data_IF_646497877046
#
_entry.id   IF_646497877046
#
_cell.length_a   1.000
_cell.length_b   1.000
_cell.length_c   1.000
_cell.angle_alpha   90.00
_cell.angle_beta   90.00
_cell.angle_gamma   90.00
#
_symmetry.space_group_name_H-M   'P 1'
#
loop_
_entity.id
_entity.type
_entity.pdbx_description
1 polymer ?
#
# COMPACT_ATOMS: atom_id res chain seq x y z
N UNK A 1 -29.61 -45.65 -37.85
CA UNK A 1 -29.19 -46.59 -37.72
C UNK A 1 -29.37 -46.66 -36.79
N UNK A 2 -29.70 -48.14 -35.78
CA UNK A 2 -29.30 -49.03 -34.47
C UNK A 2 -28.10 -48.08 -33.22
N UNK A 3 -29.08 -47.93 -31.94
CA UNK A 3 -29.52 -48.53 -30.97
C UNK A 3 -28.30 -48.98 -30.11
N UNK A 4 -28.06 -48.68 -28.71
CA UNK A 4 -28.27 -49.48 -27.85
C UNK A 4 -27.50 -48.35 -26.44
N UNK A 5 -28.00 -47.73 -25.35
CA UNK A 5 -28.99 -48.45 -24.34
C UNK A 5 -27.59 -49.89 -23.64
N UNK A 6 -27.39 -49.33 -22.57
CA UNK A 6 -27.81 -49.07 -21.34
C UNK A 6 -27.26 -48.96 -19.84
N UNK A 7 -27.41 -47.75 -19.30
CA UNK A 7 -27.37 -47.54 -17.21
C UNK A 7 -26.42 -49.27 -16.73
N UNK A 8 -26.07 -48.31 -15.81
CA UNK A 8 -25.80 -49.70 -14.68
C UNK A 8 -25.43 -48.88 -13.03
N UNK A 9 -26.58 -48.07 -12.23
CA UNK A 9 -25.90 -48.05 -10.55
C UNK A 9 -25.38 -49.20 -9.88
N UNK A 10 -24.55 -49.14 -8.86
CA UNK A 10 -24.34 -49.64 -7.77
C UNK A 10 -24.01 -48.60 -6.25
N UNK A 11 -24.82 -48.74 -5.56
CA UNK A 11 -24.34 -48.23 -3.99
C UNK A 11 -24.01 -49.66 -2.98
N UNK A 12 -22.84 -48.25 -2.36
CA UNK A 12 -22.77 -49.24 -0.77
C UNK A 12 -22.46 -48.05 0.11
N UNK A 13 -23.18 -48.68 1.14
CA UNK A 13 -23.00 -47.98 2.45
C UNK A 13 -22.18 -47.90 3.53
N UNK A 14 -21.75 -46.76 4.08
CA UNK A 14 -21.63 -46.72 5.75
C UNK A 14 -20.12 -47.32 6.05
N UNK A 15 -19.41 -46.14 6.49
CA UNK A 15 -18.47 -46.01 7.84
C UNK A 15 -18.31 -44.93 8.32
N UNK A 16 -18.66 -43.85 9.14
CA UNK A 16 -17.90 -42.65 9.95
C UNK A 16 -16.43 -42.98 10.15
N UNK A 17 -16.02 -41.80 9.78
CA UNK A 17 -14.64 -41.01 10.42
C UNK A 17 -14.55 -39.78 9.96
N UNK A 18 -14.59 -38.78 10.98
CA UNK A 18 -13.92 -37.71 11.10
C UNK A 18 -12.78 -37.18 10.24
N UNK A 19 -13.15 -36.44 9.26
CA UNK A 19 -11.82 -35.98 8.34
C UNK A 19 -11.53 -34.63 9.11
N UNK A 20 -10.29 -34.94 9.22
CA UNK A 20 -9.00 -33.82 9.51
C UNK A 20 -9.03 -32.63 8.93
N UNK A 21 -8.92 -31.48 9.36
CA UNK A 21 -8.50 -30.06 8.32
C UNK A 21 -7.37 -30.07 7.69
N UNK A 22 -7.81 -30.31 6.30
CA UNK A 22 -6.59 -30.10 5.83
C UNK A 22 -5.40 -28.82 5.75
N UNK A 23 -3.98 -28.95 5.90
CA UNK A 23 -3.59 -27.36 5.99
C UNK A 23 -2.70 -27.20 4.50
N UNK A 24 -3.33 -26.73 3.93
CA UNK A 24 -2.98 -25.88 2.38
C UNK A 24 -2.09 -25.02 1.99
N UNK A 25 -0.85 -25.35 2.95
CA UNK A 25 0.99 -24.75 2.60
C UNK A 25 1.08 -24.61 1.32
N UNK A 26 0.36 -22.97 0.51
CA UNK A 26 1.18 -22.55 -1.06
C UNK A 26 2.46 -22.09 -1.19
N UNK A 27 3.25 -23.14 -1.62
CA UNK A 27 5.14 -22.96 -1.89
C UNK A 27 4.68 -22.04 -3.27
N UNK A 28 5.67 -21.22 -3.23
CA UNK A 28 6.01 -19.92 -4.41
C UNK A 28 6.90 -20.47 -4.53
N UNK A 29 6.87 -21.16 -5.53
CA UNK A 29 8.06 -22.10 -6.72
C UNK A 29 8.49 -20.65 -7.87
N UNK A 30 9.69 -19.79 -7.61
CA UNK A 30 10.26 -19.28 -8.04
C UNK A 30 11.25 -20.06 -9.60
N UNK A 31 10.59 -19.67 -10.91
CA UNK A 31 11.41 -20.06 -12.12
C UNK A 31 12.70 -20.00 -12.38
N UNK A 32 13.20 -21.46 -12.41
CA UNK A 32 14.70 -21.64 -12.11
C UNK A 32 15.51 -21.61 -13.21
N UNK A 33 15.35 -20.19 -14.10
CA UNK A 33 16.11 -20.16 -15.30
C UNK A 33 17.35 -19.08 -14.82
N UNK A 34 17.20 -18.53 -13.34
CA UNK A 34 17.87 -17.66 -13.29
C UNK A 34 19.35 -17.82 -11.90
N UNK A 35 19.59 -19.15 -11.46
CA UNK A 35 20.17 -19.35 -10.00
C UNK A 35 21.42 -20.33 -10.75
N UNK A 36 22.49 -20.17 -9.50
CA UNK A 36 23.99 -20.61 -9.23
C UNK A 36 23.61 -21.89 -8.62
N UNK A 37 24.37 -23.57 -8.50
CA UNK A 37 23.95 -24.48 -7.88
C UNK A 37 24.39 -24.41 -6.70
N UNK A 38 25.13 -23.35 -6.14
CA UNK A 38 26.25 -23.39 -4.63
C UNK A 38 25.66 -23.01 -3.26
N UNK A 39 24.17 -22.72 -3.32
CA UNK A 39 23.50 -22.40 -2.32
C UNK A 39 22.64 -23.22 -1.51
N UNK A 40 22.25 -23.78 -0.73
CA UNK A 40 21.20 -24.38 0.10
C UNK A 40 19.95 -23.60 0.39
N UNK A 41 18.94 -23.78 0.56
CA UNK A 41 17.85 -23.72 0.44
C UNK A 41 17.21 -24.00 2.21
N UNK A 42 16.88 -23.20 2.90
CA UNK A 42 16.22 -22.81 4.31
C UNK A 42 14.77 -21.85 3.92
N UNK A 43 13.92 -23.38 3.84
CA UNK A 43 12.29 -23.15 4.03
C UNK A 43 11.55 -22.90 5.79
N UNK A 44 11.61 -21.86 6.20
CA UNK A 44 10.66 -21.43 7.45
C UNK A 44 9.16 -21.17 7.41
N UNK A 45 8.60 -21.76 8.25
CA UNK A 45 7.35 -21.70 8.21
C UNK A 45 6.79 -20.36 8.92
N UNK A 46 6.22 -19.40 8.73
CA UNK A 46 5.40 -18.22 9.43
C UNK A 46 4.22 -19.17 10.09
N UNK A 47 4.14 -19.03 11.51
CA UNK A 47 3.14 -19.11 12.60
C UNK A 47 2.77 -18.01 13.39
N UNK A 48 1.59 -17.93 12.89
CA UNK A 48 0.98 -16.50 13.88
C UNK A 48 0.99 -16.99 15.35
N UNK A 49 0.79 -16.62 16.29
CA UNK A 49 0.81 -16.38 17.82
C UNK A 49 -0.87 -16.71 17.99
N UNK A 50 -1.09 -17.64 18.90
CA UNK A 50 -2.28 -18.04 19.84
C UNK A 50 -1.97 -17.61 21.43
N UNK A 51 -2.71 -17.11 22.08
CA UNK A 51 -2.67 -17.03 23.94
C UNK A 51 -2.82 -17.74 24.53
N UNK A 52 -1.62 -18.47 25.35
CA UNK A 52 -2.42 -19.65 25.75
C UNK A 52 -1.99 -19.44 27.58
N UNK A 53 -3.13 -19.97 28.15
CA UNK A 53 -3.76 -19.28 30.04
C UNK A 53 -3.06 -20.03 30.56
N UNK A 54 -2.43 -19.25 31.61
CA UNK A 54 -1.85 -20.51 33.17
C UNK A 54 -3.03 -21.29 33.78
N UNK A 55 -2.37 -22.02 34.30
CA UNK A 55 -2.64 -22.85 35.09
C UNK A 55 -1.91 -24.02 35.87
N UNK A 56 -1.66 -24.10 36.95
CA UNK A 56 -1.16 -25.37 37.74
C UNK A 56 -0.08 -26.63 37.02
N UNK A 57 0.36 -27.09 38.06
CA UNK A 57 0.81 -26.98 39.60
C UNK A 57 1.96 -28.12 40.15
N UNK A 58 2.61 -27.44 41.23
CA UNK A 58 3.24 -28.01 42.18
C UNK A 58 4.20 -29.28 42.18
N UNK A 59 5.73 -29.06 42.32
CA UNK A 59 5.88 -29.92 43.82
C UNK A 59 7.18 -29.33 44.21
N UNK A 60 7.33 -28.72 45.33
CA UNK A 60 8.52 -28.81 46.69
C UNK A 60 9.85 -28.64 46.80
N UNK A 61 10.30 -27.99 47.31
CA UNK A 61 10.55 -28.09 49.08
C UNK A 61 11.38 -27.05 49.24
N UNK A 62 11.45 -26.67 50.29
CA UNK A 62 12.58 -26.45 51.69
C UNK A 62 13.60 -26.10 51.57
N UNK A 63 14.80 -25.11 51.89
CA UNK A 63 14.60 -24.39 53.02
C UNK A 63 15.86 -23.64 53.23
N UNK A 64 15.44 -22.16 53.77
CA UNK A 64 16.81 -21.12 55.02
C UNK A 64 17.90 -21.26 54.09
N UNK A 65 18.18 -19.78 54.12
CA UNK A 65 18.83 -19.52 55.06
C UNK A 65 20.04 -18.34 54.84
N UNK A 66 19.59 -17.47 55.22
CA UNK A 66 20.40 -15.64 55.45
C UNK A 66 21.78 -16.26 56.28
N UNK A 67 22.54 -15.31 56.14
CA UNK A 67 23.86 -14.33 57.04
C UNK A 67 25.37 -14.62 56.57
N UNK A 68 25.32 -13.26 56.09
CA UNK A 68 27.07 -12.66 56.51
C UNK A 68 28.16 -13.30 57.01
N UNK A 69 29.45 -13.08 56.49
CA UNK A 69 30.65 -13.12 57.53
C UNK A 69 31.94 -13.13 56.05
N UNK A 70 32.81 -12.02 56.13
CA UNK A 70 33.91 -11.79 55.87
C UNK A 70 34.99 -12.68 56.20
N UNK A 71 36.37 -12.73 55.60
CA UNK A 71 37.54 -12.87 55.22
C UNK A 71 38.72 -12.48 54.15
N UNK A 72 39.04 -11.61 54.04
CA UNK A 72 40.36 -11.41 53.05
C UNK A 72 41.19 -13.23 52.92
N UNK A 73 41.61 -13.21 51.53
CA UNK A 73 42.79 -13.88 51.30
C UNK A 73 43.10 -13.73 49.51
N UNK A 74 44.84 -13.64 49.41
CA UNK A 74 44.97 -12.96 48.26
C UNK A 74 45.44 -14.41 47.84
N UNK A 75 44.27 -14.36 46.37
CA UNK A 75 45.05 -15.40 45.63
C UNK A 75 44.67 -14.60 43.65
N UNK A 76 46.18 -14.29 43.11
CA UNK A 76 46.08 -13.91 41.80
C UNK A 76 44.80 -14.89 41.05
N UNK A 77 43.93 -14.72 40.36
CA UNK A 77 43.68 -15.67 39.03
C UNK A 77 43.08 -14.69 37.89
N UNK A 78 43.78 -14.81 36.51
CA UNK A 78 43.60 -14.19 35.35
C UNK A 78 42.45 -13.48 35.24
N UNK A 79 42.09 -12.27 35.02
CA UNK A 79 40.60 -11.61 34.53
C UNK A 79 40.99 -12.11 33.04
N UNK A 80 39.47 -13.30 32.97
CA UNK A 80 39.14 -13.39 31.40
C UNK A 80 38.07 -12.19 31.07
N UNK A 81 38.57 -11.26 30.48
CA UNK A 81 37.69 -10.28 29.99
C UNK A 81 36.71 -10.90 28.84
N UNK A 82 35.34 -11.16 29.30
CA UNK A 82 34.31 -11.89 29.03
C UNK A 82 33.59 -10.41 28.30
N UNK A 83 33.80 -10.79 27.08
CA UNK A 83 32.96 -9.78 25.77
C UNK A 83 32.07 -10.06 25.90
N UNK A 84 30.91 -9.64 26.10
CA UNK A 84 29.51 -9.59 26.08
C UNK A 84 29.36 -8.85 24.96
N UNK A 85 29.00 -10.41 24.17
CA UNK A 85 28.20 -9.96 22.67
C UNK A 85 27.03 -9.90 22.32
N UNK A 86 26.26 -8.53 23.16
CA UNK A 86 25.18 -8.39 23.30
C UNK A 86 24.07 -8.33 21.88
N UNK A 87 23.31 -9.79 22.01
CA UNK A 87 22.70 -10.14 21.05
C UNK A 87 21.04 -9.38 21.81
N UNK A 88 20.91 -9.04 20.38
CA UNK A 88 19.48 -8.33 20.48
C UNK A 88 18.51 -9.24 19.61
N UNK A 89 17.36 -9.46 19.82
CA UNK A 89 16.53 -10.22 19.20
C UNK A 89 15.33 -9.13 18.57
N UNK A 90 15.41 -9.07 17.26
CA UNK A 90 13.90 -7.94 16.96
C UNK A 90 13.34 -9.00 16.13
N UNK A 91 11.80 -9.84 16.13
CA UNK A 91 10.86 -10.64 15.58
C UNK A 91 11.37 -11.96 15.24
N UNK A 92 12.24 -12.22 16.63
CA UNK A 92 12.71 -13.85 16.87
C UNK A 92 14.26 -13.91 16.28
N UNK A 93 14.62 -13.10 15.45
CA UNK A 93 15.83 -13.23 14.55
C UNK A 93 16.80 -12.80 15.52
N UNK A 94 18.08 -13.57 16.03
CA UNK A 94 19.23 -13.07 16.19
C UNK A 94 19.88 -12.14 15.81
N UNK A 95 20.70 -11.04 16.25
CA UNK A 95 21.36 -10.35 15.26
C UNK A 95 22.94 -10.06 16.32
N UNK A 96 24.04 -10.61 15.56
CA UNK A 96 25.10 -10.27 16.56
C UNK A 96 25.62 -8.96 15.74
N UNK A 97 26.39 -7.75 16.56
CA UNK A 97 27.17 -6.89 15.99
C UNK A 97 29.11 -7.25 15.99
N UNK A 98 29.14 -7.31 14.72
CA UNK A 98 30.18 -7.27 14.54
C UNK A 98 30.86 -5.68 14.58
N UNK A 99 31.51 -5.87 15.65
CA UNK A 99 32.46 -4.42 15.34
C UNK A 99 33.79 -5.07 14.40
N UNK A 100 34.57 -5.11 13.73
CA UNK A 100 35.80 -5.21 13.70
C UNK A 100 36.90 -4.38 13.44
N UNK A 101 37.33 -5.38 14.79
CA UNK A 101 39.01 -4.72 14.72
C UNK A 101 39.90 -5.77 14.06
N UNK A 102 39.84 -4.67 12.91
CA UNK A 102 41.56 -5.60 12.45
C UNK A 102 42.87 -5.71 13.11
N UNK A 103 43.35 -7.08 13.97
CA UNK A 103 44.55 -6.91 14.28
C UNK A 103 44.92 -8.28 13.71
N UNK A 104 45.40 -8.79 12.23
CA UNK A 104 46.64 -10.13 12.50
C UNK A 104 47.13 -9.14 11.63
N UNK A 105 48.46 -10.23 11.50
CA UNK A 105 50.08 -9.21 10.68
C UNK A 105 50.34 -10.17 9.78
N UNK A 106 50.04 -9.71 8.24
CA UNK A 106 51.55 -10.24 7.31
C UNK A 106 51.79 -9.04 6.67
N UNK A 107 53.50 -9.27 6.76
CA UNK A 107 54.20 -8.03 6.61
C UNK A 107 54.69 -7.95 4.80
N UNK A 108 54.02 -6.58 4.36
CA UNK A 108 54.83 -6.06 3.63
C UNK A 108 55.16 -4.69 4.20
N UNK A 109 56.88 -4.55 3.69
CA UNK A 109 57.40 -3.36 4.39
C UNK A 109 56.73 -1.97 3.34
N UNK A 110 55.69 -1.53 3.61
CA UNK A 110 55.46 0.00 3.28
C UNK A 110 55.73 1.21 4.20
N UNK A 111 56.61 1.83 4.53
CA UNK A 111 56.03 2.86 5.17
C UNK A 111 55.18 3.29 4.93
N UNK A 112 54.04 3.66 6.11
CA UNK A 112 53.39 4.09 6.19
C UNK A 112 53.71 5.40 7.48
N UNK A 113 53.69 6.24 6.57
CA UNK A 113 53.80 7.76 7.44
C UNK A 113 52.64 8.06 7.89
N UNK A 114 52.27 7.72 8.44
CA UNK A 114 51.08 8.66 9.70
C UNK A 114 50.84 10.15 8.97
N UNK A 115 50.70 10.22 8.25
CA UNK A 115 49.54 11.24 7.62
C UNK A 115 48.57 11.34 8.12
N UNK A 116 48.49 11.68 9.40
CA UNK A 116 46.99 12.35 10.48
C UNK A 116 46.79 12.99 9.27
N UNK A 117 46.09 12.72 8.35
CA UNK A 117 44.89 13.87 7.42
C UNK A 117 43.50 13.62 8.22
N UNK A 118 43.32 14.52 8.99
CA UNK A 118 42.33 15.33 8.95
C UNK A 118 42.01 15.87 7.52
N UNK A 119 41.50 14.88 6.67
CA UNK A 119 40.56 15.92 5.75
C UNK A 119 40.44 17.04 6.26
N UNK A 120 40.77 18.05 5.93
CA UNK A 120 40.42 19.38 6.27
C UNK A 120 38.76 19.68 5.95
N UNK A 121 38.39 19.66 7.21
CA UNK A 121 36.71 19.75 7.30
C UNK A 121 36.46 20.62 6.64
N UNK A 122 36.80 21.71 6.21
CA UNK A 122 36.56 22.33 4.86
C UNK A 122 36.69 21.41 3.22
N UNK A 123 37.71 21.08 3.47
CA UNK A 123 38.22 20.48 1.82
C UNK A 123 36.70 19.18 2.12
N UNK A 124 36.27 19.02 2.91
CA UNK A 124 34.94 17.98 2.74
C UNK A 124 33.85 18.44 2.51
N UNK A 125 33.92 19.86 3.05
CA UNK A 125 32.28 20.86 3.12
C UNK A 125 32.51 21.45 1.76
N UNK A 126 33.80 21.96 1.19
CA UNK A 126 33.80 22.06 -0.12
C UNK A 126 33.14 20.83 -1.50
N UNK A 127 33.48 19.76 -0.76
CA UNK A 127 33.23 18.25 -1.63
C UNK A 127 31.79 18.01 -1.67
N UNK A 128 31.08 18.33 -0.77
CA UNK A 128 29.74 18.19 -0.67
C UNK A 128 29.16 19.57 -1.03
N UNK A 129 29.55 20.56 -0.86
CA UNK A 129 28.81 21.32 -1.87
C UNK A 129 29.12 21.18 -3.19
N UNK A 130 29.82 20.82 -3.76
CA UNK A 130 30.17 20.70 -5.18
C UNK A 130 29.29 19.87 -5.70
N UNK A 131 29.51 18.79 -4.91
CA UNK A 131 28.05 17.53 -5.55
C UNK A 131 26.68 18.10 -5.28
N UNK A 132 26.42 18.54 -4.44
CA UNK A 132 25.07 18.94 -3.93
C UNK A 132 24.08 19.95 -4.63
N UNK A 133 24.72 20.91 -5.23
CA UNK A 133 24.77 21.73 -6.17
C UNK A 133 24.86 21.86 -7.14
N UNK A 134 25.26 20.61 -8.33
CA UNK A 134 25.71 20.35 -9.65
C UNK A 134 24.17 20.27 -10.52
N UNK A 135 24.49 20.87 -11.62
CA UNK A 135 23.03 20.68 -12.48
C UNK A 135 23.13 18.99 -12.50
N UNK A 136 21.68 18.81 -13.54
CA UNK A 136 21.64 17.22 -13.79
C UNK A 136 22.51 16.84 -14.66
N UNK A 137 22.51 17.87 -15.64
CA UNK A 137 23.48 17.53 -17.19
C UNK A 137 24.85 17.16 -16.37
N UNK A 138 25.66 17.72 -15.51
CA UNK A 138 27.09 17.52 -15.03
C UNK A 138 26.83 16.63 -14.00
N UNK A 139 26.15 15.92 -13.03
CA UNK A 139 26.10 15.63 -12.66
C UNK A 139 25.57 13.74 -12.55
N UNK A 140 24.52 13.55 -13.85
CA UNK A 140 24.37 12.54 -14.50
C UNK A 140 24.22 12.81 -15.55
N UNK A 141 25.03 13.18 -16.68
CA UNK A 141 24.97 13.14 -17.98
C UNK A 141 23.88 12.37 -19.10
N UNK A 142 24.02 11.01 -18.59
CA UNK A 142 22.93 9.68 -18.84
C UNK A 142 21.67 9.93 -18.95
N UNK A 143 20.96 10.68 -17.35
CA UNK A 143 19.70 10.54 -17.15
C UNK A 143 19.26 11.66 -17.68
N UNK A 144 20.22 12.78 -17.92
CA UNK A 144 20.04 13.99 -18.51
C UNK A 144 19.40 13.72 -19.77
N UNK A 145 20.43 13.39 -21.08
CA UNK A 145 19.89 12.74 -22.45
C UNK A 145 18.94 11.98 -22.22
N UNK A 146 18.70 11.09 -21.67
CA UNK A 146 17.36 10.61 -21.91
C UNK A 146 15.84 10.92 -21.53
N UNK A 147 15.94 12.55 -20.54
CA UNK A 147 15.01 12.70 -20.10
C UNK A 147 14.65 13.63 -20.95
N UNK A 148 15.84 14.21 -21.85
CA UNK A 148 15.61 15.25 -23.18
C UNK A 148 15.11 14.30 -24.06
N UNK A 149 15.40 13.23 -24.62
CA UNK A 149 15.01 12.47 -25.81
C UNK A 149 13.22 11.98 -24.93
N UNK A 150 12.99 11.76 -24.06
CA UNK A 150 11.50 11.73 -23.54
C UNK A 150 10.55 13.07 -24.08
N UNK A 151 11.16 14.45 -23.40
CA UNK A 151 10.67 15.50 -23.71
C UNK A 151 10.37 15.81 -25.11
N UNK A 152 11.57 15.16 -26.56
CA UNK A 152 11.19 15.46 -27.35
C UNK A 152 9.87 14.47 -27.88
N UNK A 153 10.30 13.15 -27.07
CA UNK A 153 8.97 11.98 -28.00
C UNK A 153 7.90 12.75 -27.67
N UNK A 154 7.44 13.49 -26.33
CA UNK A 154 6.21 14.06 -25.93
C UNK A 154 5.84 15.11 -26.87
N UNK A 155 7.01 16.05 -27.48
CA UNK A 155 6.75 16.97 -28.19
C UNK A 155 6.39 16.56 -30.03
N UNK A 156 6.80 15.37 -30.18
CA UNK A 156 6.64 15.00 -31.54
C UNK A 156 5.52 14.33 -31.64
N UNK A 157 5.21 13.24 -30.31
CA UNK A 157 4.12 12.43 -30.39
C UNK A 157 2.65 12.96 -30.59
N UNK A 158 1.79 12.37 -31.41
CA UNK A 158 -0.10 12.29 -30.95
C UNK A 158 -0.17 11.31 -29.84
N UNK A 159 0.12 11.93 -28.12
CA UNK A 159 -0.50 10.94 -27.18
C UNK A 159 -1.80 10.90 -26.96
N UNK A 160 -2.31 9.74 -27.18
CA UNK A 160 -3.48 9.28 -27.23
C UNK A 160 -4.30 8.40 -25.97
N UNK A 161 -3.43 7.99 -24.92
CA UNK A 161 -3.57 7.58 -23.43
C UNK A 161 -4.18 8.46 -22.61
N UNK A 162 -5.35 7.93 -22.54
CA UNK A 162 -6.66 8.92 -21.84
C UNK A 162 -6.17 9.29 -20.19
N UNK A 163 -4.96 8.22 -19.88
CA UNK A 163 -5.03 8.99 -18.45
C UNK A 163 -3.85 9.62 -18.40
N UNK A 164 -2.94 9.93 -19.56
CA UNK A 164 -2.09 10.91 -19.33
C UNK A 164 -2.35 11.92 -19.74
N UNK A 165 -1.23 13.56 -19.14
CA UNK A 165 -1.57 14.88 -19.61
C UNK A 165 -0.34 15.63 -19.43
N UNK A 166 -0.12 16.39 -19.54
CA UNK A 166 0.72 17.64 -20.06
C UNK A 166 0.42 18.40 -18.25
N UNK A 167 0.79 18.68 -17.20
CA UNK A 167 0.92 19.26 -16.27
C UNK A 167 2.05 20.65 -16.46
N UNK A 168 1.43 21.74 -16.18
CA UNK A 168 2.28 23.15 -16.38
C UNK A 168 3.33 23.32 -15.55
N UNK A 169 4.23 24.32 -16.07
CA UNK A 169 5.46 24.50 -15.27
C UNK A 169 5.47 25.04 -14.21
N UNK A 170 4.56 25.58 -13.28
CA UNK A 170 4.62 25.66 -11.77
C UNK A 170 3.97 24.78 -11.18
N UNK A 171 3.72 23.38 -11.96
CA UNK A 171 3.42 22.62 -11.13
C UNK A 171 4.66 21.60 -10.67
N UNK A 172 5.62 21.40 -11.91
CA UNK A 172 7.00 21.16 -12.01
C UNK A 172 7.54 21.59 -11.07
N UNK A 173 7.67 22.94 -11.18
CA UNK A 173 8.85 23.80 -10.20
C UNK A 173 8.28 23.59 -8.48
N UNK A 174 6.76 23.16 -8.75
CA UNK A 174 6.89 22.80 -7.11
C UNK A 174 7.15 21.87 -6.73
N UNK A 175 7.20 20.49 -7.29
CA UNK A 175 7.37 18.94 -7.46
C UNK A 175 8.77 18.76 -7.32
N UNK A 176 9.78 19.75 -7.77
CA UNK A 176 11.19 19.47 -7.78
C UNK A 176 12.16 20.74 -6.89
N UNK A 177 11.29 21.25 -5.89
CA UNK A 177 11.60 22.25 -4.66
C UNK A 177 12.18 21.06 -3.39
N UNK A 178 12.26 21.99 -2.94
CA UNK A 178 13.59 21.70 -1.45
C UNK A 178 12.08 21.47 -0.78
N UNK A 179 10.64 21.11 -0.69
CA UNK A 179 9.56 20.93 -0.01
C UNK A 179 10.01 19.43 0.54
N UNK A 180 10.59 18.46 -0.52
CA UNK A 180 10.74 17.29 -0.62
C UNK A 180 11.99 17.14 0.52
N UNK A 181 12.65 17.87 1.12
CA UNK A 181 13.61 17.33 2.64
C UNK A 181 12.98 17.73 3.61
N UNK A 182 11.29 17.71 4.05
CA UNK A 182 11.02 18.00 4.98
C UNK A 182 10.02 16.56 5.58
N UNK A 183 10.08 16.16 6.54
CA UNK A 183 9.28 15.55 7.63
C UNK A 183 7.97 15.90 7.74
N UNK A 184 7.42 15.33 7.72
CA UNK A 184 5.98 16.05 8.22
C UNK A 184 4.49 14.95 8.47
N UNK A 185 5.04 14.20 9.13
CA UNK A 185 4.10 12.95 10.03
C UNK A 185 2.82 13.84 10.41
N UNK A 186 1.87 13.12 10.27
CA UNK A 186 0.69 13.96 11.02
C UNK A 186 -0.54 14.74 10.47
N UNK A 187 -0.71 15.72 11.10
CA UNK A 187 -2.00 16.74 10.09
C UNK A 187 -1.52 17.99 10.82
N UNK A 188 -1.79 18.67 9.53
CA UNK A 188 -1.91 20.34 10.11
C UNK A 188 -1.80 20.82 11.37
N UNK A 189 -1.00 21.60 12.56
CA UNK A 189 -1.75 21.62 14.11
C UNK A 189 -0.80 20.28 14.89
N UNK A 190 -0.89 19.72 14.54
CA UNK A 190 -0.98 17.76 15.08
C UNK A 190 0.48 17.39 14.40
N UNK A 191 1.53 17.84 14.16
CA UNK A 191 2.77 17.12 14.08
C UNK A 191 3.64 16.35 14.80
N UNK A 192 4.51 15.18 14.32
CA UNK A 192 5.51 14.81 15.11
C UNK A 192 6.58 15.01 15.38
N UNK A 193 7.07 16.04 14.18
CA UNK A 193 8.03 16.91 14.24
C UNK A 193 7.54 18.13 14.04
N UNK A 194 9.11 18.91 14.80
CA UNK A 194 8.92 20.44 14.89
C UNK A 194 9.24 21.22 13.27
N UNK A 195 9.09 22.20 13.16
CA UNK A 195 9.31 22.86 11.84
C UNK A 195 8.60 22.60 10.58
N UNK A 196 7.60 22.67 10.69
CA UNK A 196 6.67 22.14 10.16
C UNK A 196 5.70 23.53 9.71
N UNK A 197 6.00 25.00 10.27
CA UNK A 197 5.18 25.97 9.67
C UNK A 197 4.09 26.22 8.95
N UNK A 198 5.48 26.26 7.65
CA UNK A 198 5.21 26.20 6.23
C UNK A 198 4.76 25.24 5.23
N UNK A 199 4.89 23.91 6.18
CA UNK A 199 4.27 22.67 5.27
C UNK A 199 3.08 22.53 5.64
N UNK A 200 2.39 23.51 7.11
CA UNK A 200 1.47 23.51 7.74
C UNK A 200 0.26 23.94 6.83
N UNK A 201 0.84 25.28 6.33
CA UNK A 201 0.43 26.47 5.68
C UNK A 201 0.05 25.65 4.43
N UNK A 202 1.07 25.65 3.42
CA UNK A 202 0.84 24.73 2.33
C UNK A 202 -0.02 23.84 2.41
N UNK A 203 -0.30 22.97 3.37
CA UNK A 203 -1.21 21.75 3.15
C UNK A 203 -2.61 22.18 3.44
N UNK A 204 -3.07 23.29 4.23
CA UNK A 204 -3.61 23.63 4.64
C UNK A 204 -4.70 24.55 3.42
N UNK A 205 -3.59 25.03 2.50
CA UNK A 205 -4.16 26.11 1.15
C UNK A 205 -4.43 24.95 0.48
N UNK A 206 -3.86 23.58 0.25
CA UNK A 206 -4.14 22.39 -0.49
C UNK A 206 -5.81 22.27 -0.05
N UNK A 207 -5.76 21.83 1.00
CA UNK A 207 -7.17 21.60 1.22
C UNK A 207 -8.34 22.46 0.64
N UNK A 208 -7.95 23.84 1.25
CA UNK A 208 -9.15 24.63 0.81
C UNK A 208 -9.13 24.79 -0.90
N UNK A 209 -7.90 24.65 -1.31
CA UNK A 209 -8.07 25.02 -2.98
C UNK A 209 -8.82 23.39 -3.47
N UNK A 210 -8.81 22.30 -3.24
CA UNK A 210 -9.67 21.04 -3.37
C UNK A 210 -10.65 21.10 -3.08
N UNK A 211 -11.24 21.55 -1.97
CA UNK A 211 -12.78 21.72 -1.84
C UNK A 211 -13.52 23.10 -2.34
N UNK A 212 -12.77 23.76 -2.61
CA UNK A 212 -13.00 24.93 -3.77
C UNK A 212 -13.74 24.30 -5.31
N UNK A 213 -12.37 23.86 -5.36
CA UNK A 213 -12.25 23.34 -6.86
C UNK A 213 -13.61 22.66 -7.33
N UNK A 214 -13.84 21.89 -6.35
CA UNK A 214 -15.34 20.91 -6.55
C UNK A 214 -16.40 21.61 -6.07
N UNK A 215 -16.23 22.70 -5.52
CA UNK A 215 -17.77 23.70 -4.90
C UNK A 215 -18.38 23.11 -3.92
N UNK A 216 -17.08 22.69 -3.07
CA UNK A 216 -17.15 21.88 -1.82
C UNK A 216 -17.81 22.72 -0.40
N UNK A 217 -19.00 22.12 0.36
CA UNK A 217 -19.01 23.32 1.65
C UNK A 217 -18.15 22.08 2.34
N UNK A 218 -16.79 23.28 3.51
CA UNK A 218 -16.40 22.96 4.16
C UNK A 218 -16.82 21.76 5.80
N UNK A 219 -18.20 22.31 6.12
CA UNK A 219 -18.88 21.84 7.12
C UNK A 219 -19.08 20.76 6.91
N UNK A 220 -19.76 20.28 5.79
CA UNK A 220 -20.04 18.74 5.38
C UNK A 220 -19.09 18.03 4.38
N UNK A 221 -18.12 18.32 4.54
CA UNK A 221 -17.04 17.31 3.34
C UNK A 221 -15.26 17.87 4.14
N UNK A 222 -14.93 17.35 4.44
CA UNK A 222 -13.08 16.69 4.38
C UNK A 222 -12.32 16.87 3.16
N UNK A 223 -11.19 16.67 3.37
CA UNK A 223 -10.41 16.21 2.09
C UNK A 223 -9.02 15.74 2.90
N UNK A 224 -8.53 14.76 2.50
CA UNK A 224 -6.92 14.51 2.51
C UNK A 224 -6.51 14.71 1.25
N UNK A 225 -5.06 14.62 1.42
CA UNK A 225 -4.93 15.44 0.34
C UNK A 225 -2.93 14.60 0.51
N UNK A 226 -2.92 13.88 1.19
CA UNK A 226 -1.56 13.22 2.14
C UNK A 226 -1.88 11.51 0.48
N UNK A 227 -2.57 10.72 0.20
CA UNK A 227 -2.13 9.71 -0.41
C UNK A 227 -1.09 9.97 -1.75
N UNK A 228 -0.20 9.41 -1.79
CA UNK A 228 0.59 9.19 -2.69
C UNK A 228 -0.11 9.10 -4.26
N UNK A 229 -0.51 8.49 -4.46
CA UNK A 229 -1.50 8.32 -5.76
C UNK A 229 -2.92 7.02 -5.51
N UNK A 230 -3.80 7.18 -6.88
CA UNK A 230 -4.88 6.84 -7.00
C UNK A 230 -5.10 5.56 -6.04
N UNK A 231 -4.31 4.43 -6.49
CA UNK A 231 -4.52 3.21 -5.47
C UNK A 231 -4.35 3.49 -4.11
N UNK A 232 -3.13 3.78 -3.97
CA UNK A 232 -2.98 4.11 -2.01
C UNK A 232 -4.46 5.19 -1.08
N UNK A 233 -4.47 5.81 -2.58
CA UNK A 233 -5.97 6.13 -1.78
C UNK A 233 -6.81 5.58 -1.57
N UNK A 234 -7.80 4.51 -2.63
CA UNK A 234 -8.56 3.38 -2.83
C UNK A 234 -8.49 2.63 -1.62
N UNK A 235 -6.54 2.48 -0.99
CA UNK A 235 -6.95 1.53 -0.48
C UNK A 235 -6.99 1.59 1.02
N UNK A 236 -6.43 3.03 1.30
CA UNK A 236 -6.26 3.81 2.50
C UNK A 236 -7.96 3.66 3.08
N UNK A 237 -8.91 4.21 2.28
CA UNK A 237 -10.57 3.97 1.85
C UNK A 237 -10.77 2.91 2.31
N UNK A 238 -10.29 1.45 1.76
CA UNK A 238 -10.64 0.34 2.79
C UNK A 238 -10.25 0.06 3.78
N UNK A 239 -9.10 0.59 4.03
CA UNK A 239 -8.25 0.34 5.47
C UNK A 239 -9.02 0.81 6.93
N UNK A 240 -9.61 2.57 6.45
CA UNK A 240 -9.96 2.88 7.04
C UNK A 240 -11.85 2.69 7.57
N UNK A 241 -12.13 1.84 7.02
CA UNK A 241 -13.33 1.57 7.11
C UNK A 241 -13.71 0.33 6.96
N UNK A 242 -13.22 -0.76 6.66
CA UNK A 242 -13.41 -2.10 6.55
C UNK A 242 -12.10 -2.71 7.67
N UNK A 243 -12.71 -4.01 7.80
CA UNK A 243 -11.60 -5.02 8.19
C UNK A 243 -11.50 -6.28 7.29
N UNK A 244 -10.01 -6.72 7.44
CA UNK A 244 -9.77 -7.92 6.45
C UNK A 244 -10.63 -8.71 6.12
N UNK A 245 -11.30 -9.70 5.04
CA UNK A 245 -12.31 -10.75 4.19
C UNK A 245 -13.79 -9.29 4.59
N UNK A 246 -13.94 -8.43 5.00
CA UNK A 246 -15.02 -7.16 4.41
C UNK A 246 -15.33 -7.28 2.72
N UNK A 247 -16.33 -7.16 2.54
CA UNK A 247 -17.09 -7.32 1.18
C UNK A 247 -16.73 -5.67 -0.01
N UNK A 248 -16.28 -5.87 -0.84
CA UNK A 248 -16.40 -4.81 -1.98
C UNK A 248 -16.61 -4.98 -3.32
N UNK A 249 -17.61 -4.28 -3.78
CA UNK A 249 -18.13 -4.63 -5.47
C UNK A 249 -17.55 -3.34 -6.29
N UNK A 250 -17.11 -3.60 -7.16
CA UNK A 250 -16.74 -2.36 -8.17
C UNK A 250 -16.87 -2.91 -9.70
N UNK A 251 -16.24 -2.42 -10.50
CA UNK A 251 -16.78 -2.43 -12.09
C UNK A 251 -15.61 -3.35 -12.38
N UNK A 252 -15.94 -4.50 -13.04
CA UNK A 252 -14.95 -6.09 -13.55
C UNK A 252 -14.08 -5.15 -14.36
N UNK A 253 -12.83 -5.52 -14.39
CA UNK A 253 -12.06 -4.76 -14.96
C UNK A 253 -12.08 -4.96 -16.97
N UNK A 254 -12.15 -5.98 -17.73
CA UNK A 254 -12.71 -6.23 -18.92
C UNK A 254 -13.97 -5.30 -19.09
N UNK A 255 -14.67 -4.68 -18.19
CA UNK A 255 -15.75 -4.19 -18.05
C UNK A 255 -15.69 -2.22 -18.40
N UNK A 256 -14.19 -2.00 -17.98
CA UNK A 256 -13.76 -1.17 -17.89
C UNK A 256 -13.24 -0.26 -16.17
N UNK A 257 -13.16 -1.02 -15.35
CA UNK A 257 -13.02 -0.66 -13.73
C UNK A 257 -11.43 -0.46 -13.69
N UNK A 258 -11.15 -0.04 -12.18
CA UNK A 258 -9.60 -0.01 -11.70
C UNK A 258 -9.59 -1.35 -11.09
N UNK A 259 -8.14 -1.49 -11.56
CA UNK A 259 -7.38 -2.57 -10.82
C UNK A 259 -7.58 -2.81 -9.44
N UNK A 260 -7.52 -1.41 -8.97
CA UNK A 260 -7.69 -1.18 -7.26
C UNK A 260 -8.96 -1.25 -7.09
N UNK A 261 -9.98 -2.01 -7.64
CA UNK A 261 -11.15 -2.18 -7.23
C UNK A 261 -12.12 -3.33 -7.17
N UNK A 262 -10.33 -4.16 -6.32
CA UNK A 262 -10.78 -5.56 -6.48
C UNK A 262 -10.52 -6.85 -7.29
N UNK A 263 -9.26 -6.54 -8.16
CA UNK A 263 -9.13 -7.46 -9.91
C UNK A 263 -8.35 -8.68 -8.90
N UNK A 264 -9.61 -9.71 -9.51
CA UNK A 264 -8.61 -10.84 -9.38
C UNK A 264 -9.30 -11.67 -11.00
N UNK A 265 -8.55 -12.54 -11.61
CA UNK A 265 -8.76 -13.29 -12.91
C UNK A 265 -9.45 -14.27 -12.72
N UNK A 266 -10.13 -14.06 -13.91
CA UNK A 266 -11.60 -16.03 -13.77
C UNK A 266 -10.51 -17.38 -13.23
N UNK A 267 -9.48 -16.97 -12.99
CA UNK A 267 -8.75 -18.32 -12.54
C UNK A 267 -9.05 -18.44 -11.16
N UNK A 268 -9.48 -17.62 -10.61
CA UNK A 268 -9.36 -17.23 -9.19
C UNK A 268 -8.41 -16.88 -8.25
N UNK A 269 -6.95 -16.26 -9.28
CA UNK A 269 -5.90 -15.40 -9.03
C UNK A 269 -6.24 -14.17 -8.68
N UNK A 270 -6.51 -14.01 -7.43
CA UNK A 270 -6.44 -12.47 -6.90
C UNK A 270 -4.76 -11.80 -7.02
N UNK A 271 -5.17 -10.35 -7.68
CA UNK A 271 -4.02 -9.75 -8.74
C UNK A 271 -3.84 -7.99 -8.27
N UNK A 272 -4.71 -7.54 -7.31
CA UNK A 272 -4.84 -6.46 -6.59
C UNK A 272 -4.80 -6.84 -5.27
N UNK A 273 -4.11 -5.62 -4.55
CA UNK A 273 -4.20 -6.10 -3.05
C UNK A 273 -5.49 -5.68 -2.67
N UNK A 274 -6.14 -4.91 -2.52
CA UNK A 274 -7.85 -5.09 -2.18
C UNK A 274 -8.22 -6.21 -2.80
N UNK A 275 -8.13 -6.95 -3.93
CA UNK A 275 -8.45 -8.29 -3.92
C UNK A 275 -7.63 -9.57 -3.11
N UNK A 276 -6.86 -9.30 -2.78
CA UNK A 276 -6.46 -10.28 -1.03
C UNK A 276 -7.01 -9.53 0.29
N UNK A 277 -6.83 -8.32 0.25
CA UNK A 277 -7.15 -8.62 1.82
C UNK A 277 -8.42 -8.20 2.06
N UNK A 278 -9.41 -7.85 1.04
CA UNK A 278 -11.29 -7.79 0.74
C UNK A 278 -11.43 -8.64 0.05
N UNK A 279 -12.91 -9.63 0.25
CA UNK A 279 -13.92 -10.19 -1.21
C UNK A 279 -14.13 -9.51 -1.36
N UNK A 280 -13.81 -9.51 -2.89
CA UNK A 280 -14.72 -8.74 -3.85
C UNK A 280 -15.52 -9.44 -4.70
N UNK A 281 -16.41 -9.10 -5.39
CA UNK A 281 -17.04 -9.73 -6.19
C UNK A 281 -17.67 -8.47 -7.35
N UNK A 282 -16.92 -8.53 -8.33
CA UNK A 282 -17.61 -7.11 -9.61
C UNK A 282 -19.05 -7.30 -9.93
N UNK A 283 -19.46 -6.50 -10.21
CA UNK A 283 -20.25 -6.09 -11.58
C UNK A 283 -20.15 -5.67 -12.78
N UNK A 284 -20.73 -6.13 -13.51
CA UNK A 284 -20.63 -5.84 -15.13
C UNK A 284 -21.37 -4.81 -15.64
N UNK A 285 -20.66 -4.81 -17.35
CA UNK A 285 -21.66 -4.14 -18.25
C UNK A 285 -22.36 -5.51 -19.42
N UNK A 286 -23.43 -4.67 -19.70
CA UNK A 286 -24.32 -5.88 -20.59
C UNK A 286 -23.73 -6.25 -21.53
N UNK A 287 -23.03 -7.15 -22.65
CA UNK A 287 -22.53 -7.07 -23.43
C UNK A 287 -22.85 -6.88 -24.99
N UNK A 288 -23.91 -6.61 -24.62
CA UNK A 288 -25.11 -5.98 -25.95
C UNK A 288 -24.87 -4.76 -26.10
N UNK A 289 -24.90 -3.59 -24.72
CA UNK A 289 -25.30 -2.65 -24.47
C UNK A 289 -23.98 -1.62 -24.72
N UNK A 290 -23.38 -2.70 -23.98
CA UNK A 290 -22.06 -1.98 -22.85
C UNK A 290 -22.23 -1.00 -22.03
N UNK A 291 -23.37 -0.42 -21.96
CA UNK A 291 -23.51 -0.10 -20.57
C UNK A 291 -23.78 -0.99 -19.29
N UNK A 292 -23.56 -0.46 -18.27
CA UNK A 292 -23.79 -1.10 -16.24
C UNK A 292 -25.14 -1.90 -16.37
N UNK A 293 -25.28 -2.87 -16.10
CA UNK A 293 -26.44 -4.12 -16.22
C UNK A 293 -26.92 -3.83 -14.51
N UNK A 294 -27.36 -2.72 -14.34
CA UNK A 294 -27.77 -2.15 -12.75
C UNK A 294 -28.90 -3.19 -12.18
N UNK A 295 -29.91 -3.88 -13.33
CA UNK A 295 -30.78 -4.53 -12.56
C UNK A 295 -29.57 -6.02 -12.25
N UNK A 296 -29.01 -6.79 -12.53
CA UNK A 296 -27.66 -7.85 -11.65
C UNK A 296 -27.01 -7.51 -11.12
N UNK A 297 -26.49 -5.66 -11.60
CA UNK A 297 -25.69 -4.97 -10.40
C UNK A 297 -26.51 -5.13 -8.81
N UNK A 298 -27.76 -5.00 -8.89
CA UNK A 298 -28.73 -4.79 -7.51
C UNK A 298 -28.81 -5.73 -6.80
N UNK A 299 -29.30 -6.98 -7.46
CA UNK A 299 -29.58 -8.58 -7.50
C UNK A 299 -28.39 -8.59 -6.65
N UNK A 300 -27.52 -9.03 -7.36
CA UNK A 300 -25.88 -9.87 -7.09
C UNK A 300 -25.54 -8.37 -5.69
N UNK A 301 -25.69 -7.12 -5.20
CA UNK A 301 -25.17 -6.49 -4.44
C UNK A 301 -26.11 -6.99 -2.98
N UNK A 302 -27.70 -6.91 -3.24
CA UNK A 302 -28.13 -7.84 -2.04
C UNK A 302 -27.60 -8.87 -1.77
N UNK A 303 -27.20 -9.67 -2.34
CA UNK A 303 -27.16 -11.16 -2.35
C UNK A 303 -25.35 -11.27 -1.74
N UNK A 304 -24.71 -10.30 -1.82
CA UNK A 304 -23.35 -9.90 -1.43
C UNK A 304 -22.99 -9.37 -0.52
N UNK A 305 -24.02 -8.42 -0.40
CA UNK A 305 -24.17 -7.06 1.02
C UNK A 305 -22.72 -6.74 1.24
N UNK A 306 -22.48 -6.64 -0.12
CA UNK A 306 -20.59 -5.73 -0.42
C UNK A 306 -21.00 -4.21 1.53
N UNK A 307 -19.68 -3.54 2.39
CA UNK A 307 -19.79 -3.00 3.02
C UNK A 307 -19.38 -1.69 1.93
N UNK A 308 -18.61 -1.62 0.77
CA UNK A 308 -18.35 -0.54 -0.09
C UNK A 308 -18.73 -1.27 -1.29
N UNK A 309 -19.83 -0.50 -1.91
CA UNK A 309 -20.16 -0.20 -3.37
C UNK A 309 -19.62 0.87 -3.77
N UNK A 310 -18.77 0.74 -5.02
CA UNK A 310 -17.74 1.29 -5.64
C UNK A 310 -18.40 1.51 -7.00
N UNK A 311 -18.41 3.08 -7.35
CA UNK A 311 -18.71 3.47 -9.05
C UNK A 311 -17.55 4.01 -9.03
N UNK A 312 -16.82 4.50 -10.63
CA UNK A 312 -15.97 4.99 -11.58
C UNK A 312 -14.96 3.50 -12.31
N UNK A 313 -14.54 4.28 -13.03
CA UNK A 313 -13.55 2.95 -14.07
C UNK A 313 -12.55 3.88 -14.55
N UNK A 314 -12.04 3.22 -15.28
CA UNK A 314 -10.26 3.65 -16.08
C UNK A 314 -10.63 3.52 -17.29
N UNK A 315 -11.64 2.54 -17.94
CA UNK A 315 -11.82 2.87 -19.65
C UNK A 315 -13.36 2.19 -19.75
N UNK A 316 -14.27 3.06 -19.05
CA UNK A 316 -16.11 2.87 -19.30
C UNK A 316 -16.48 4.72 -19.97
N UNK A 317 -16.77 4.30 -21.25
CA UNK A 317 -17.03 5.61 -22.07
C UNK A 317 -18.57 6.42 -21.90
N UNK A 318 -18.53 5.85 -20.71
CA UNK A 318 -20.47 6.36 -20.77
C UNK A 318 -20.46 7.05 -19.40
N UNK A 319 -21.19 8.34 -18.91
CA UNK A 319 -21.57 8.63 -17.70
C UNK A 319 -22.47 7.61 -16.75
N UNK A 320 -21.72 8.05 -15.18
CA UNK A 320 -22.54 6.76 -14.36
C UNK A 320 -23.78 7.24 -14.25
N UNK A 321 -24.74 6.18 -13.90
CA UNK A 321 -25.97 6.76 -12.73
C UNK A 321 -25.94 6.24 -11.06
N UNK A 322 -25.26 7.76 -10.99
CA UNK A 322 -24.80 8.08 -10.02
C UNK A 322 -25.95 7.72 -8.27
N UNK A 323 -27.12 8.56 -9.04
CA UNK A 323 -28.45 8.07 -8.50
C UNK A 323 -29.22 6.30 -8.34
N UNK A 324 -28.77 5.57 -9.22
CA UNK A 324 -29.16 4.39 -9.26
C UNK A 324 -28.06 3.64 -8.05
N UNK A 325 -26.81 4.03 -8.43
CA UNK A 325 -25.37 3.35 -7.49
C UNK A 325 -25.93 3.90 -5.78
N UNK A 326 -26.39 4.80 -5.45
CA UNK A 326 -26.84 5.06 -4.29
C UNK A 326 -27.92 4.74 -3.51
N UNK A 327 -29.32 4.31 -4.65
CA UNK A 327 -30.47 3.40 -4.02
C UNK A 327 -29.89 2.52 -3.59
N UNK A 328 -28.80 1.30 -5.03
CA UNK A 328 -28.79 0.38 -4.67
C UNK A 328 -27.52 0.35 -2.95
N UNK A 329 -26.66 1.21 -3.00
CA UNK A 329 -25.82 1.25 -1.91
C UNK A 329 -26.90 1.45 -0.86
N UNK A 330 -27.37 1.70 -0.80
CA UNK A 330 -28.81 2.24 0.55
C UNK A 330 -29.70 0.95 0.82
N UNK A 331 -29.73 0.38 0.40
CA UNK A 331 -30.87 -0.99 -0.03
C UNK A 331 -29.69 -2.24 0.97
N UNK A 332 -28.25 -2.23 0.14
CA UNK A 332 -27.26 -3.15 0.59
C UNK A 332 -26.95 -2.67 2.31
N UNK A 333 -26.93 -1.29 2.42
CA UNK A 333 -26.54 -0.91 3.38
C UNK A 333 -25.21 -0.34 3.25
N UNK A 334 -24.49 -0.40 2.24
CA UNK A 334 -22.94 -0.27 1.68
C UNK A 334 -22.88 1.50 1.74
N UNK A 335 -21.50 1.82 2.19
CA UNK A 335 -20.83 3.21 2.03
C UNK A 335 -20.81 3.03 0.49
N UNK A 336 -21.03 4.15 -0.37
CA UNK A 336 -20.87 4.39 -1.98
C UNK A 336 -19.46 5.34 -2.10
N UNK A 337 -18.46 4.47 -2.78
CA UNK A 337 -17.32 5.24 -3.12
C UNK A 337 -17.43 5.69 -4.66
N UNK A 338 -17.21 6.83 -5.20
CA UNK A 338 -16.82 7.36 -6.56
C UNK A 338 -15.34 7.66 -6.50
N UNK A 339 -14.73 6.85 -7.55
CA UNK A 339 -13.68 6.73 -7.63
C UNK A 339 -13.46 7.97 -9.24
N UNK A 340 -13.29 8.82 -9.30
CA UNK A 340 -13.41 9.75 -10.70
C UNK A 340 -11.94 10.11 -10.87
N UNK A 341 -11.15 9.53 -10.63
CA UNK A 341 -9.76 9.76 -10.92
C UNK A 341 -9.68 9.96 -12.89
N UNK A 342 -10.21 9.23 -13.73
CA UNK A 342 -10.09 9.84 -15.13
C UNK A 342 -11.44 11.31 -15.63
N UNK A 343 -11.75 11.25 -14.31
CA UNK A 343 -13.11 12.64 -15.10
C UNK A 343 -12.88 13.92 -14.25
N UNK A 344 -11.95 13.62 -12.95
CA UNK A 344 -12.16 15.02 -12.03
C UNK A 344 -11.85 15.95 -12.34
N UNK A 345 -11.41 16.52 -13.25
CA UNK A 345 -11.07 17.70 -14.29
C UNK A 345 -12.44 18.19 -14.69
N UNK A 346 -13.38 17.50 -15.59
CA UNK A 346 -14.08 17.43 -15.68
C UNK A 346 -15.29 17.98 -14.74
N UNK A 347 -14.93 17.35 -14.12
CA UNK A 347 -16.32 17.27 -12.55
C UNK A 347 -15.67 18.43 -12.28
N UNK A 348 -14.75 19.46 -11.77
CA UNK A 348 -14.27 20.38 -11.64
C UNK A 348 -14.91 21.41 -12.31
N UNK A 349 -13.97 21.30 -13.53
CA UNK A 349 -14.83 22.37 -14.66
C UNK A 349 -16.44 22.31 -14.99
N UNK A 350 -17.12 21.53 -14.17
CA UNK A 350 -18.51 21.01 -14.82
C UNK A 350 -19.43 21.34 -15.90
N UNK A 351 -17.79 20.34 -16.36
CA UNK A 351 -18.70 20.19 -17.96
C UNK A 351 -18.93 18.26 -17.97
N UNK A 352 -18.87 17.48 -16.97
CA UNK A 352 -19.59 16.27 -17.18
C UNK A 352 -20.85 16.33 -16.60
N UNK A 353 -21.71 15.65 -17.06
CA UNK A 353 -23.39 15.70 -16.84
C UNK A 353 -23.90 16.38 -15.82
N UNK A 354 -24.05 17.75 -15.48
CA UNK A 354 -24.67 18.64 -14.96
C UNK A 354 -26.68 18.56 -14.99
N UNK A 355 -26.52 18.00 -16.62
CA UNK A 355 -28.28 17.49 -17.08
C UNK A 355 -29.12 16.95 -15.75
N UNK A 356 -28.59 16.12 -15.09
CA UNK A 356 -29.37 16.40 -13.19
C UNK A 356 -29.69 17.44 -12.35
N UNK A 357 -28.69 18.46 -12.65
CA UNK A 357 -28.61 19.32 -11.62
C UNK A 357 -30.00 20.26 -10.85
N UNK A 358 -30.93 19.90 -11.75
CA UNK A 358 -32.54 20.39 -11.43
C UNK A 358 -33.00 19.06 -10.34
N UNK A 359 -32.84 18.05 -10.87
CA UNK A 359 -33.34 17.01 -9.54
C UNK A 359 -32.71 17.76 -8.17
N UNK A 360 -33.45 17.54 -7.34
CA UNK A 360 -33.53 17.80 -5.45
C UNK A 360 -32.40 16.33 -5.34
N UNK A 361 -31.23 16.32 -5.14
CA UNK A 361 -30.19 15.34 -5.23
C UNK A 361 -29.28 14.32 -5.54
N UNK A 362 -28.43 14.80 -6.42
CA UNK A 362 -27.21 14.33 -6.72
C UNK A 362 -26.10 15.36 -7.76
N UNK A 363 -25.49 15.81 -7.55
CA UNK A 363 -24.34 15.74 -8.20
C UNK A 363 -23.56 14.81 -7.52
N UNK A 364 -22.09 14.10 -8.42
CA UNK A 364 -21.34 13.23 -7.35
C UNK A 364 -20.96 14.23 -6.54
N UNK A 365 -20.80 15.94 -6.51
CA UNK A 365 -20.26 16.35 -5.25
C UNK A 365 -21.15 17.22 -5.34
N UNK A 366 -22.48 16.82 -4.23
CA UNK A 366 -23.72 17.53 -4.13
C UNK A 366 -23.62 17.84 -2.49
N UNK A 367 -24.49 18.98 -2.30
CA UNK A 367 -24.35 19.50 -0.94
C UNK A 367 -25.31 18.41 0.21
N UNK A 368 -25.80 17.30 -0.25
CA UNK A 368 -26.39 16.30 -0.11
C UNK A 368 -25.58 14.81 0.09
N UNK A 369 -24.49 14.80 0.06
CA UNK A 369 -23.64 14.28 0.84
C UNK A 369 -24.15 13.49 2.30
N UNK A 370 -24.30 12.45 2.19
CA UNK A 370 -24.80 11.48 3.09
C UNK A 370 -23.07 10.97 4.16
N UNK A 371 -23.60 10.88 5.30
CA UNK A 371 -22.20 10.39 5.85
C UNK A 371 -21.70 9.10 5.66
N UNK A 372 -21.68 8.34 4.52
CA UNK A 372 -21.63 7.00 4.45
C UNK A 372 -21.13 7.10 2.74
N UNK A 373 -20.76 8.32 1.78
CA UNK A 373 -20.30 8.74 0.96
C UNK A 373 -18.88 9.08 0.84
N UNK A 374 -17.64 8.50 -0.37
CA UNK A 374 -16.48 8.95 -0.05
C UNK A 374 -16.23 8.98 -1.44
N UNK A 375 -15.25 9.79 -1.69
CA UNK A 375 -14.61 9.99 -2.96
C UNK A 375 -12.81 10.18 -3.04
N UNK A 376 -12.32 9.43 -4.15
CA UNK A 376 -10.67 9.45 -3.91
C UNK A 376 -10.95 10.32 -5.96
N UNK A 377 -10.13 10.95 -5.86
CA UNK A 377 -9.31 11.51 -7.24
C UNK A 377 -7.94 12.01 -7.17
N UNK A 378 -7.21 12.04 -8.27
CA UNK A 378 -5.37 12.35 -8.37
C UNK A 378 -5.42 13.33 -9.12
#
# INVERSE_FOLDING_TARGET
MESDLSLGFASSTTTSQRAQIADDSISLQLDSSFRDPSLPVSSVPLQLLEPLVENHHQQRSHENGNIDGQNDDDEKTEEEEEEDEKEVRILGYSMCFKRRRESESSSISSKRTATSGELDLEERRKSVKSWGNQPLCMSDPEIFDMMEKERERQYKGLELIASENFVCRAVMEALGSHLTNKYSEGMPGSRYYCGNQYIDEIETLCWKRALNAFGLDSEKWGVNVQPYSCTSANFAVYTGLLLPGDRIMGLDNPSGGNTSHGYYMPSGRKVSSASIFFESLPYKVNPQTGYIDFDKLEERALDFRPKILICGGSSYPREWDYARFRQIADRCGAVLLCDMAQISGLVAAKSANQHQANSPGFLPISSHARHKDVETYY
#
